data_IF_122762693720
#
_entry.id   IF_122762693720
#
_cell.length_a   1.000
_cell.length_b   1.000
_cell.length_c   1.000
_cell.angle_alpha   90.00
_cell.angle_beta   90.00
_cell.angle_gamma   90.00
#
_symmetry.space_group_name_H-M   'P 1'
#
loop_
_entity.id
_entity.type
_entity.pdbx_description
1 polymer ?
#
# COMPACT_ATOMS: atom_id res chain seq x y z
N UNK A 1 -10.49 8.36 -3.32
CA UNK A 1 -10.33 7.87 -4.99
C UNK A 1 -9.33 6.88 -4.90
N UNK A 2 -8.90 5.69 -5.21
CA UNK A 2 -8.14 4.71 -5.03
C UNK A 2 -7.74 4.33 -6.67
N UNK A 3 -6.74 4.51 -7.16
CA UNK A 3 -6.52 4.37 -8.56
C UNK A 3 -5.38 3.25 -8.84
N UNK A 4 -5.62 1.88 -9.31
CA UNK A 4 -4.70 0.56 -9.40
C UNK A 4 -4.81 0.82 -11.10
N UNK A 5 -2.89 1.09 -11.38
CA UNK A 5 -2.47 1.05 -12.49
C UNK A 5 -1.38 0.21 -12.84
N UNK A 6 -1.13 -0.53 -14.36
CA UNK A 6 -0.11 -1.58 -14.82
C UNK A 6 0.85 -0.84 -15.73
N UNK A 7 1.75 -1.01 -15.19
CA UNK A 7 2.82 -0.02 -16.06
C UNK A 7 3.87 -1.32 -16.89
N UNK A 8 3.59 -1.06 -18.30
CA UNK A 8 4.21 -1.63 -19.46
C UNK A 8 5.26 -2.74 -18.66
N UNK A 9 6.25 -2.59 -17.79
CA UNK A 9 6.85 -3.48 -17.14
C UNK A 9 6.37 -4.40 -16.21
N UNK A 10 5.40 -4.70 -16.00
CA UNK A 10 4.89 -5.26 -15.73
C UNK A 10 4.41 -5.15 -13.78
N UNK A 11 4.39 -3.93 -13.34
CA UNK A 11 4.88 -3.65 -12.26
C UNK A 11 3.20 -3.03 -11.88
N UNK A 12 2.35 -3.04 -10.89
CA UNK A 12 0.85 -2.76 -10.65
C UNK A 12 1.39 -1.51 -9.17
N UNK A 13 1.04 -0.28 -9.73
CA UNK A 13 0.88 0.80 -8.75
C UNK A 13 -0.29 1.08 -8.59
N UNK A 14 -0.38 1.41 -7.23
CA UNK A 14 -2.01 2.16 -5.98
C UNK A 14 -1.78 3.02 -5.87
N UNK A 15 -2.24 4.03 -6.34
CA UNK A 15 -2.18 5.45 -5.89
C UNK A 15 -3.36 5.60 -4.65
N UNK A 16 -2.98 5.74 -3.81
CA UNK A 16 -3.12 6.68 -2.60
C UNK A 16 -3.42 7.98 -2.12
N UNK A 17 -4.59 8.33 -1.85
CA UNK A 17 -4.61 9.60 -1.80
C UNK A 17 -4.18 9.99 -0.40
N UNK A 18 -3.44 11.55 -0.17
CA UNK A 18 -2.90 12.14 0.35
C UNK A 18 -2.93 12.11 1.84
N UNK A 19 -4.39 12.61 1.92
CA UNK A 19 -4.97 12.71 3.20
C UNK A 19 -4.56 10.92 4.04
N UNK A 20 -5.49 10.23 3.48
CA UNK A 20 -4.94 8.61 4.27
C UNK A 20 -3.60 8.14 4.58
N UNK A 21 -2.82 8.67 3.21
CA UNK A 21 -1.05 8.06 3.42
C UNK A 21 -0.96 9.21 4.65
N UNK A 22 -1.33 10.19 4.74
CA UNK A 22 -0.52 11.34 6.32
C UNK A 22 -1.14 10.46 7.35
N UNK A 23 -2.53 10.07 7.27
CA UNK A 23 -3.73 9.35 8.23
C UNK A 23 -2.26 7.34 8.91
N UNK A 24 -2.42 7.33 8.14
CA UNK A 24 -1.87 6.04 8.21
C UNK A 24 0.08 6.24 8.59
N UNK A 25 0.30 7.65 8.12
CA UNK A 25 1.63 8.12 8.27
C UNK A 25 2.79 7.16 7.61
N UNK A 26 2.24 6.86 6.55
CA UNK A 26 2.57 6.54 5.00
C UNK A 26 3.93 7.34 4.60
N UNK A 27 5.41 6.66 4.23
CA UNK A 27 6.42 7.69 4.06
C UNK A 27 6.81 7.12 2.75
N UNK A 28 7.30 7.68 1.62
CA UNK A 28 8.08 6.96 0.87
C UNK A 28 9.45 6.39 1.08
N UNK A 29 9.62 5.31 0.64
CA UNK A 29 10.57 4.57 1.04
C UNK A 29 9.83 3.43 2.34
N UNK A 30 8.90 3.91 2.77
CA UNK A 30 8.37 2.59 3.60
C UNK A 30 8.16 1.47 3.00
N UNK A 31 8.82 -0.16 3.76
CA UNK A 31 7.81 -1.15 3.25
C UNK A 31 6.57 -1.98 3.85
N UNK A 32 5.82 -2.34 3.24
CA UNK A 32 4.94 -2.61 3.17
C UNK A 32 4.22 -4.12 3.15
N UNK A 33 3.44 -4.66 3.84
CA UNK A 33 3.08 -6.32 3.70
C UNK A 33 1.71 -6.69 3.40
N UNK A 34 1.75 -7.12 2.18
CA UNK A 34 0.13 -8.06 1.54
C UNK A 34 0.30 -9.05 2.34
N UNK A 35 -0.99 -9.11 3.40
CA UNK A 35 -1.75 -10.27 3.86
C UNK A 35 -2.74 -10.77 2.95
N UNK A 36 -2.82 -11.65 2.93
CA UNK A 36 -4.28 -12.42 2.23
C UNK A 36 -5.25 -12.12 3.06
N UNK A 37 -6.59 -11.72 2.56
CA UNK A 37 -8.08 -12.86 3.16
C UNK A 37 -8.61 -12.78 2.45
N UNK A 38 -10.00 -13.26 3.05
CA UNK A 38 -11.20 -14.10 2.15
C UNK A 38 -11.12 -13.93 0.89
N UNK A 39 -11.71 -12.47 1.00
CA UNK A 39 -11.98 -11.74 -0.76
C UNK A 39 -11.38 -11.11 -0.92
N UNK A 40 -9.51 -10.37 -0.73
CA UNK A 40 -8.71 -10.04 -1.15
C UNK A 40 -7.06 -9.92 -0.53
N UNK A 41 -7.00 -8.66 -0.26
CA UNK A 41 -5.49 -8.31 0.51
C UNK A 41 -5.41 -7.39 1.42
N UNK A 42 -5.27 -7.30 2.09
CA UNK A 42 -4.75 -6.04 3.41
C UNK A 42 -2.91 -5.58 2.98
N UNK A 43 -2.66 -4.63 2.57
CA UNK A 43 -2.00 -3.82 3.06
C UNK A 43 -1.59 -2.97 3.97
N UNK A 44 -0.62 -3.78 5.11
CA UNK A 44 -0.12 -3.61 6.62
C UNK A 44 1.17 -3.06 6.53
N UNK A 45 1.72 -2.09 7.55
CA UNK A 45 2.81 -1.31 7.49
C UNK A 45 3.74 -2.31 8.22
N UNK A 46 4.98 -2.65 8.13
CA UNK A 46 5.65 -3.24 8.88
C UNK A 46 6.19 -2.67 9.89
N UNK A 47 4.99 -2.46 11.21
CA UNK A 47 5.65 -1.99 12.07
C UNK A 47 7.14 -2.92 12.93
N UNK A 48 8.45 -2.14 12.66
CA UNK A 48 9.30 -3.36 13.59
C UNK A 48 8.43 -3.19 14.82
N UNK A 49 8.11 -4.12 15.81
CA UNK A 49 8.48 -4.58 16.84
C UNK A 49 9.66 -4.20 17.29
N UNK A 50 10.09 -3.05 18.12
CA UNK A 50 10.98 -2.63 19.12
C UNK A 50 11.07 -4.06 19.66
#
# INVERSE_FOLDING_TARGET
MVKVQKLPSGQLVITIPKLLAEYEGLKKGMEMEFKKHKDGFVLEIKKKKG
#
